data_IF_793337448474
#
_entry.id   IF_793337448474
#
_cell.length_a   1.000
_cell.length_b   1.000
_cell.length_c   1.000
_cell.angle_alpha   90.00
_cell.angle_beta   90.00
_cell.angle_gamma   90.00
#
_symmetry.space_group_name_H-M   'P 1'
#
loop_
_entity.id
_entity.type
_entity.pdbx_description
1 polymer ?
#
# COMPACT_ATOMS: atom_id res chain seq x y z
N UNK A 1 -2.01 69.69 20.10
CA UNK A 1 -1.91 69.25 21.91
C UNK A 1 -2.06 68.45 22.00
N UNK A 2 -1.31 66.87 22.35
CA UNK A 2 -1.31 66.27 23.48
C UNK A 2 -2.19 65.65 24.14
N UNK A 3 -2.29 63.76 23.86
CA UNK A 3 -1.56 63.00 24.74
C UNK A 3 -2.06 61.72 24.62
N UNK A 4 -1.16 60.54 24.35
CA UNK A 4 -0.99 59.31 24.64
C UNK A 4 -2.34 58.21 24.36
N UNK A 5 -1.89 57.05 23.59
CA UNK A 5 -1.55 55.52 23.61
C UNK A 5 -1.35 54.92 24.73
N UNK A 6 -1.97 53.77 25.04
CA UNK A 6 -1.28 52.63 24.98
C UNK A 6 -1.88 51.12 24.94
N UNK A 7 -1.63 49.92 24.47
CA UNK A 7 -1.49 49.04 24.97
C UNK A 7 -2.36 48.14 23.29
N UNK A 8 -1.26 47.28 23.23
CA UNK A 8 -1.79 45.68 22.42
C UNK A 8 -0.74 44.55 23.29
N UNK A 9 -1.63 43.55 23.74
CA UNK A 9 -0.80 42.28 24.40
C UNK A 9 -0.49 41.44 23.87
N UNK A 10 0.57 40.69 23.40
CA UNK A 10 1.24 39.54 22.54
C UNK A 10 2.20 38.82 23.42
N UNK A 11 1.59 37.82 24.03
CA UNK A 11 2.49 36.39 24.92
C UNK A 11 3.35 36.16 24.24
N UNK A 12 4.68 36.51 24.74
CA UNK A 12 5.95 35.80 24.60
C UNK A 12 6.66 35.24 25.62
N UNK A 13 7.07 33.82 25.66
CA UNK A 13 7.19 32.81 26.54
C UNK A 13 8.39 33.12 27.86
N UNK A 14 7.88 32.96 28.77
CA UNK A 14 8.96 34.16 30.08
C UNK A 14 10.06 33.07 30.13
N UNK A 15 11.16 33.48 29.69
CA UNK A 15 12.62 33.32 29.66
C UNK A 15 12.83 33.54 31.27
N UNK A 16 12.90 32.74 32.32
CA UNK A 16 13.06 32.18 33.71
C UNK A 16 14.25 33.56 33.76
N UNK A 17 14.39 34.01 34.64
CA UNK A 17 15.02 34.95 35.41
C UNK A 17 16.72 34.53 35.32
N UNK A 18 17.42 34.48 34.64
CA UNK A 18 18.87 33.71 36.16
C UNK A 18 19.24 35.01 36.92
N UNK A 19 19.29 33.89 38.13
CA UNK A 19 19.69 34.85 38.95
C UNK A 19 20.70 36.13 38.79
N UNK A 20 20.66 37.44 39.45
CA UNK A 20 21.92 37.86 38.98
C UNK A 20 22.50 37.95 40.18
N UNK A 21 23.18 36.78 40.38
CA UNK A 21 23.91 36.14 41.10
C UNK A 21 25.96 35.62 40.45
N UNK A 22 26.04 36.54 39.61
CA UNK A 22 27.22 36.20 38.54
C UNK A 22 28.00 37.65 39.03
N UNK A 23 27.77 38.44 39.42
CA UNK A 23 28.72 39.75 39.94
C UNK A 23 28.73 39.99 41.34
N UNK A 24 28.89 39.19 42.50
CA UNK A 24 29.72 39.52 43.82
C UNK A 24 30.87 38.74 43.99
N UNK A 25 31.74 38.71 43.40
CA UNK A 25 33.25 38.50 43.64
C UNK A 25 33.41 39.06 45.66
N UNK A 26 33.20 38.42 46.20
CA UNK A 26 33.45 38.08 47.56
C UNK A 26 35.19 38.92 47.62
N UNK A 27 35.30 40.37 47.94
CA UNK A 27 36.04 40.85 48.99
C UNK A 27 35.76 39.94 50.40
N UNK A 28 35.87 39.55 51.07
CA UNK A 28 36.18 38.53 52.56
C UNK A 28 37.24 39.66 53.20
N UNK A 29 36.39 40.66 53.81
CA UNK A 29 37.31 41.89 54.59
C UNK A 29 38.02 40.61 55.50
N UNK A 30 39.45 41.27 55.78
CA UNK A 30 40.08 39.82 56.60
C UNK A 30 41.32 39.50 55.92
N UNK A 31 40.82 39.50 54.37
CA UNK A 31 41.43 37.96 53.63
C UNK A 31 43.26 38.99 53.43
N UNK A 32 44.25 38.01 53.96
CA UNK A 32 45.64 38.65 53.74
C UNK A 32 45.65 39.13 52.03
N UNK A 33 46.50 40.00 51.59
CA UNK A 33 47.04 40.18 50.27
C UNK A 33 47.66 39.33 49.32
N UNK A 34 48.17 38.02 50.20
CA UNK A 34 48.75 36.90 49.59
C UNK A 34 47.40 36.17 48.77
N UNK A 35 46.39 35.72 49.53
CA UNK A 35 45.10 35.25 49.85
C UNK A 35 44.49 35.70 48.45
N UNK A 36 44.27 37.14 48.18
CA UNK A 36 43.77 37.85 47.45
C UNK A 36 44.82 37.91 45.58
N UNK A 37 46.04 37.60 46.17
CA UNK A 37 46.79 37.87 44.77
C UNK A 37 46.99 36.54 44.17
N UNK A 38 46.80 34.94 44.94
CA UNK A 38 46.58 33.82 44.40
C UNK A 38 45.10 33.65 43.67
N UNK A 39 44.08 34.31 44.63
CA UNK A 39 42.77 34.07 43.39
C UNK A 39 42.82 34.84 42.50
N UNK A 40 43.74 36.02 42.29
CA UNK A 40 43.44 37.20 41.26
C UNK A 40 44.15 36.06 39.73
N UNK A 41 45.76 35.18 39.97
CA UNK A 41 46.36 34.56 39.66
C UNK A 41 45.64 33.22 39.34
N UNK A 42 44.98 32.67 39.48
CA UNK A 42 44.35 31.67 39.28
C UNK A 42 42.76 32.19 38.42
N UNK A 43 42.40 33.10 38.71
CA UNK A 43 40.95 33.38 37.88
C UNK A 43 41.69 34.33 36.37
N UNK A 44 43.38 34.52 36.46
CA UNK A 44 43.98 34.83 35.30
C UNK A 44 44.86 33.46 34.60
N UNK A 45 44.85 32.51 35.09
CA UNK A 45 45.13 31.06 34.46
C UNK A 45 43.68 30.40 33.97
N UNK A 46 42.73 30.66 34.55
CA UNK A 46 41.33 30.20 33.85
C UNK A 46 41.03 31.13 32.55
N UNK A 47 41.50 32.38 32.59
CA UNK A 47 41.16 33.18 31.64
C UNK A 47 42.42 32.86 30.16
N UNK A 48 43.17 32.79 30.74
CA UNK A 48 44.60 32.36 29.57
C UNK A 48 44.08 30.66 29.27
N UNK A 49 44.02 29.71 29.99
CA UNK A 49 43.44 28.56 29.48
C UNK A 49 42.22 28.80 28.70
N UNK A 50 40.93 29.46 29.14
CA UNK A 50 39.97 29.52 28.28
C UNK A 50 40.60 29.96 26.47
N UNK A 51 41.23 31.36 26.71
CA UNK A 51 42.04 32.16 25.37
C UNK A 51 42.50 30.58 24.82
N UNK A 52 43.40 30.15 25.22
CA UNK A 52 43.88 28.70 25.13
C UNK A 52 43.45 27.63 24.36
N UNK A 53 42.52 27.72 24.94
CA UNK A 53 41.20 26.48 24.10
C UNK A 53 40.68 27.02 23.41
N UNK A 54 39.98 28.30 23.06
CA UNK A 54 39.21 29.05 22.42
C UNK A 54 40.19 29.69 20.85
N UNK A 55 41.21 29.62 21.21
CA UNK A 55 41.83 30.25 20.07
C UNK A 55 43.13 28.46 19.93
N UNK A 56 42.62 27.51 20.02
CA UNK A 56 43.62 26.10 19.85
C UNK A 56 42.64 25.70 18.22
N UNK A 57 43.31 25.32 17.38
CA UNK A 57 43.09 24.79 15.85
C UNK A 57 42.34 23.69 15.86
N UNK A 58 42.44 22.66 17.38
CA UNK A 58 41.61 21.70 17.50
C UNK A 58 39.82 21.74 18.03
N UNK A 59 39.95 23.07 18.57
CA UNK A 59 39.02 23.25 19.44
C UNK A 59 38.29 23.92 18.92
N UNK A 60 38.78 24.80 17.53
CA UNK A 60 37.46 25.67 16.50
C UNK A 60 37.38 24.57 15.21
N UNK A 61 38.57 23.60 14.78
CA UNK A 61 37.92 22.40 14.41
C UNK A 61 36.69 21.75 14.78
N UNK A 62 36.78 21.16 16.04
CA UNK A 62 35.62 20.44 16.64
C UNK A 62 34.03 21.54 16.84
N UNK A 63 34.40 22.55 16.79
CA UNK A 63 33.17 23.66 16.93
C UNK A 63 32.34 24.02 15.36
N UNK A 64 33.53 24.06 14.62
CA UNK A 64 33.17 23.52 13.11
C UNK A 64 32.39 22.39 12.22
N UNK A 65 33.13 21.22 12.65
CA UNK A 65 32.75 20.16 12.70
C UNK A 65 30.94 20.05 13.62
N UNK A 66 31.20 20.18 14.64
CA UNK A 66 30.01 20.22 15.04
C UNK A 66 28.93 20.75 14.85
N UNK A 67 29.22 21.74 14.17
CA UNK A 67 28.04 22.84 13.81
C UNK A 67 27.60 22.86 11.98
N UNK A 68 28.76 21.98 11.20
CA UNK A 68 28.18 21.37 10.23
C UNK A 68 27.55 19.66 10.38
N UNK A 69 27.90 19.52 11.66
CA UNK A 69 26.88 17.87 11.83
C UNK A 69 25.65 18.70 12.13
N UNK A 70 25.41 19.66 12.69
CA UNK A 70 24.18 20.13 13.39
C UNK A 70 23.14 20.58 12.31
N UNK A 71 24.20 20.86 11.11
CA UNK A 71 23.32 21.23 9.68
C UNK A 71 22.63 20.72 9.26
N UNK A 72 23.97 19.33 8.89
CA UNK A 72 23.17 18.34 7.65
C UNK A 72 22.06 17.74 8.90
N UNK A 73 22.16 17.13 10.19
CA UNK A 73 21.06 16.98 10.75
C UNK A 73 19.33 17.81 10.71
N UNK A 74 19.46 18.79 10.83
CA UNK A 74 18.45 19.83 10.75
C UNK A 74 18.08 19.21 8.88
N UNK A 75 18.92 19.71 7.64
CA UNK A 75 18.78 19.50 6.80
C UNK A 75 18.14 17.94 6.53
N UNK A 76 18.84 17.15 6.78
CA UNK A 76 17.70 15.62 6.74
C UNK A 76 16.19 15.54 7.13
N UNK A 77 16.14 16.10 8.39
CA UNK A 77 15.05 16.14 9.48
C UNK A 77 13.91 17.25 8.53
N UNK A 78 14.33 18.29 7.97
CA UNK A 78 13.49 19.68 6.78
C UNK A 78 13.15 18.21 5.50
N UNK A 79 13.86 17.65 4.76
CA UNK A 79 13.54 16.74 3.89
C UNK A 79 13.28 15.84 4.24
N UNK A 80 12.65 14.99 5.44
CA UNK A 80 11.88 14.12 5.86
C UNK A 80 10.45 14.76 6.12
N UNK A 81 10.65 15.82 6.55
CA UNK A 81 8.76 16.88 6.82
C UNK A 81 8.76 17.18 5.05
N UNK A 82 9.53 17.84 4.32
CA UNK A 82 8.49 17.81 3.40
C UNK A 82 8.38 16.80 2.26
N UNK A 83 8.82 15.69 2.84
CA UNK A 83 8.59 13.74 2.03
C UNK A 83 7.46 13.81 3.08
N UNK A 84 7.16 13.87 4.30
CA UNK A 84 5.81 13.83 4.73
C UNK A 84 5.04 14.45 4.24
N UNK A 85 4.89 15.56 4.04
CA UNK A 85 3.47 16.26 3.96
C UNK A 85 3.29 15.77 2.58
N UNK A 86 3.79 15.62 1.55
CA UNK A 86 4.05 14.67 0.05
C UNK A 86 3.46 13.72 -0.31
N UNK A 87 3.99 12.81 0.72
CA UNK A 87 3.34 11.75 0.53
C UNK A 87 2.09 11.14 1.53
N UNK A 88 1.82 12.11 2.48
CA UNK A 88 0.24 12.27 3.18
C UNK A 88 -0.75 12.00 2.38
N UNK A 89 -1.79 10.64 2.64
CA UNK A 89 -3.05 10.65 2.19
C UNK A 89 -3.84 10.31 2.39
N UNK A 90 -4.76 11.27 3.41
CA UNK A 90 -6.20 10.50 4.13
C UNK A 90 -6.95 8.82 3.82
N UNK A 91 -6.85 8.68 4.70
CA UNK A 91 -8.04 7.41 4.18
C UNK A 91 -9.11 7.27 3.37
N UNK A 92 -9.47 6.55 2.74
CA UNK A 92 -10.39 6.47 2.12
C UNK A 92 -11.66 5.83 2.24
N UNK A 93 -13.16 5.94 2.87
CA UNK A 93 -13.60 5.06 3.33
C UNK A 93 -14.42 4.25 2.05
N UNK A 94 -14.70 2.94 2.33
CA UNK A 94 -15.49 2.20 1.40
C UNK A 94 -17.29 2.63 1.12
N UNK A 95 -17.77 2.40 0.30
CA UNK A 95 -18.51 3.57 -0.41
C UNK A 95 -19.58 2.56 -1.42
N UNK A 96 -20.78 2.26 -1.60
CA UNK A 96 -21.50 2.25 -2.45
C UNK A 96 -21.95 3.40 -3.18
N UNK A 97 -20.92 3.14 -4.46
CA UNK A 97 -21.08 4.10 -5.58
C UNK A 97 -22.53 4.18 -6.39
N UNK A 98 -22.63 5.04 -7.26
CA UNK A 98 -24.36 5.29 -7.81
C UNK A 98 -24.07 4.15 -9.13
N UNK A 99 -22.68 4.09 -9.75
CA UNK A 99 -22.23 3.37 -10.94
C UNK A 99 -21.78 2.35 -10.78
N UNK A 100 -20.57 2.50 -9.94
CA UNK A 100 -19.64 1.32 -10.07
C UNK A 100 -19.86 0.72 -8.45
N UNK A 101 -21.23 0.71 -7.80
CA UNK A 101 -21.73 0.07 -6.55
C UNK A 101 -20.75 -0.24 -5.73
N UNK A 102 -20.38 -1.39 -4.81
CA UNK A 102 -19.57 -1.56 -3.95
C UNK A 102 -18.45 -1.58 -4.32
N UNK A 103 -17.42 -0.28 -3.57
CA UNK A 103 -15.71 0.11 -3.46
C UNK A 103 -15.06 0.34 -2.66
N UNK A 104 -14.19 -0.59 -2.32
CA UNK A 104 -13.45 -0.87 -1.24
C UNK A 104 -12.98 0.35 -0.36
N UNK A 105 -12.65 0.01 0.43
CA UNK A 105 -11.92 1.44 1.30
C UNK A 105 -10.41 1.21 0.46
N UNK A 106 -9.57 2.60 1.24
CA UNK A 106 -8.01 2.29 1.03
C UNK A 106 -7.58 3.55 1.55
N UNK A 107 -6.24 2.45 2.63
CA UNK A 107 -5.81 3.30 3.78
C UNK A 107 -5.31 4.27 3.42
N UNK A 108 -5.54 5.51 4.18
CA UNK A 108 -4.26 6.51 4.38
C UNK A 108 -3.12 6.08 4.69
N UNK A 109 -2.13 7.40 4.61
CA UNK A 109 -0.66 7.19 4.90
C UNK A 109 0.17 7.86 5.23
N UNK A 110 0.90 7.92 6.15
CA UNK A 110 2.09 9.20 6.56
C UNK A 110 2.81 8.31 6.88
N UNK A 111 4.16 9.20 6.80
CA UNK A 111 5.58 8.85 6.73
C UNK A 111 5.80 8.89 8.32
N UNK A 112 6.14 7.91 8.98
CA UNK A 112 6.91 7.90 10.19
C UNK A 112 8.04 8.48 10.45
N UNK A 113 8.26 9.82 10.17
CA UNK A 113 9.30 10.60 10.59
C UNK A 113 10.19 10.21 11.63
N UNK A 114 10.22 9.66 12.46
CA UNK A 114 11.19 9.43 13.53
C UNK A 114 11.96 7.91 13.20
N UNK A 115 10.93 6.79 12.89
CA UNK A 115 11.52 5.91 11.86
C UNK A 115 12.57 5.93 10.71
N UNK A 116 11.38 7.04 9.83
CA UNK A 116 12.22 6.89 8.51
C UNK A 116 14.49 8.06 8.90
N UNK A 117 13.86 8.68 10.17
CA UNK A 117 15.00 9.43 10.08
C UNK A 117 16.08 8.46 10.93
N UNK A 118 15.81 7.45 11.74
CA UNK A 118 16.56 6.71 12.15
C UNK A 118 16.89 5.28 11.08
N UNK A 119 16.41 5.32 9.87
CA UNK A 119 16.99 4.50 9.01
C UNK A 119 18.28 5.67 8.05
N UNK A 120 18.22 6.66 7.84
CA UNK A 120 18.78 7.54 7.31
C UNK A 120 20.25 8.37 8.45
N UNK A 121 20.04 7.91 9.05
CA UNK A 121 20.63 9.08 10.41
C UNK A 121 22.69 8.32 9.77
N UNK A 122 22.93 6.97 10.27
CA UNK A 122 23.60 6.07 9.80
C UNK A 122 24.40 7.18 8.48
N UNK A 123 23.67 7.24 7.53
CA UNK A 123 23.89 7.66 5.93
C UNK A 123 24.45 9.39 5.90
N UNK A 124 23.42 9.87 6.71
CA UNK A 124 23.73 11.21 6.78
C UNK A 124 22.47 12.11 5.81
N UNK A 125 22.67 11.32 4.78
CA UNK A 125 21.93 11.91 3.46
C UNK A 125 20.15 11.29 3.16
N UNK A 126 19.60 12.05 2.76
CA UNK A 126 18.09 11.66 2.66
C UNK A 126 18.08 10.84 1.30
N UNK A 127 16.88 9.22 1.66
CA UNK A 127 16.96 8.66 1.05
C UNK A 127 15.28 8.01 0.68
N UNK A 128 14.78 8.37 -0.35
CA UNK A 128 13.54 8.14 -0.18
C UNK A 128 12.96 6.45 0.05
N UNK A 129 13.59 5.71 -0.45
CA UNK A 129 13.37 4.34 -0.51
C UNK A 129 13.73 3.82 1.07
N UNK A 130 14.52 4.51 2.05
CA UNK A 130 14.73 4.18 3.74
C UNK A 130 13.36 5.08 4.73
N UNK A 131 12.25 5.66 3.41
CA UNK A 131 11.19 5.81 4.22
C UNK A 131 10.15 5.03 5.42
N UNK A 132 9.80 5.01 6.09
CA UNK A 132 9.32 4.05 7.01
C UNK A 132 7.69 5.05 7.04
N UNK A 133 6.67 3.96 6.33
CA UNK A 133 5.33 4.42 5.92
C UNK A 133 4.04 4.07 7.16
N UNK A 134 2.98 4.79 7.72
CA UNK A 134 2.06 3.76 8.56
C UNK A 134 1.13 4.35 7.89
N UNK A 135 0.64 2.84 7.52
CA UNK A 135 -0.58 3.46 6.85
C UNK A 135 -2.03 3.75 8.08
N UNK A 136 -2.79 4.36 7.49
CA UNK A 136 -3.67 4.68 8.89
C UNK A 136 -5.34 4.06 7.82
N UNK A 137 -5.60 2.77 8.22
CA UNK A 137 -7.37 2.43 7.94
C UNK A 137 -8.62 3.59 7.60
N UNK A 138 -9.32 2.96 6.89
CA UNK A 138 -10.30 3.36 6.39
C UNK A 138 -11.56 3.52 7.76
N UNK A 139 -12.37 4.26 8.18
CA UNK A 139 -13.55 4.16 9.05
C UNK A 139 -14.62 3.49 9.15
N UNK A 140 -14.99 2.85 6.98
CA UNK A 140 -15.90 2.30 6.49
C UNK A 140 -15.46 1.40 5.85
N UNK A 141 -15.73 -0.16 5.93
CA UNK A 141 -14.67 -1.17 5.17
C UNK A 141 -15.68 -2.07 3.78
N UNK A 142 -15.10 -2.41 3.21
CA UNK A 142 -16.04 -3.09 2.17
C UNK A 142 -17.16 -4.37 2.91
N UNK A 143 -16.44 -4.79 3.94
CA UNK A 143 -17.68 -6.12 4.78
C UNK A 143 -18.76 -4.91 5.21
N UNK A 144 -18.67 -4.07 5.83
CA UNK A 144 -19.47 -2.81 5.82
C UNK A 144 -20.53 -2.59 5.17
N UNK A 145 -20.25 -2.33 3.74
CA UNK A 145 -21.16 -2.43 2.99
C UNK A 145 -22.58 -2.96 3.18
N UNK A 146 -23.77 -2.52 3.10
CA UNK A 146 -25.46 -3.30 2.38
C UNK A 146 -24.52 -4.51 0.95
N UNK A 147 -25.46 -5.32 0.43
CA UNK A 147 -25.19 -6.18 -0.19
C UNK A 147 -25.34 -5.40 -1.44
N UNK A 148 -24.14 -5.84 -2.25
CA UNK A 148 -23.96 -5.14 -3.57
C UNK A 148 -22.38 -5.34 -4.17
N UNK A 149 -22.84 -5.72 -5.87
CA UNK A 149 -22.05 -6.05 -6.10
C UNK A 149 -20.33 -5.53 -6.55
N UNK A 150 -19.49 -5.60 -6.63
CA UNK A 150 -18.22 -5.39 -6.91
C UNK A 150 -17.79 -4.99 -8.31
N UNK A 151 -18.00 -4.33 -8.70
CA UNK A 151 -17.11 -3.60 -10.09
C UNK A 151 -15.77 -2.99 -10.43
N UNK A 152 -15.22 -2.67 -9.59
CA UNK A 152 -13.95 -2.04 -9.32
C UNK A 152 -13.10 -1.71 -7.83
N UNK A 153 -11.86 -2.31 -7.61
CA UNK A 153 -11.24 -1.77 -6.65
C UNK A 153 -11.42 -0.23 -6.41
N UNK A 154 -10.69 0.10 -5.09
CA UNK A 154 -10.46 1.74 -5.19
C UNK A 154 -9.74 2.48 -6.74
N UNK A 155 -9.93 3.76 -6.74
CA UNK A 155 -9.77 3.88 -8.03
C UNK A 155 -8.61 3.98 -7.78
N UNK A 156 -7.66 4.66 -6.88
CA UNK A 156 -6.03 5.36 -6.42
C UNK A 156 -5.57 4.06 -6.06
N UNK A 157 -5.71 2.85 -6.16
CA UNK A 157 -5.27 1.98 -5.94
C UNK A 157 -4.54 1.38 -7.85
N UNK A 158 -2.99 1.44 -7.69
CA UNK A 158 -2.59 1.41 -8.81
C UNK A 158 -2.56 -0.08 -9.12
N UNK A 159 -3.20 -1.21 -8.83
CA UNK A 159 -3.55 -2.27 -9.34
C UNK A 159 -4.64 -2.69 -10.06
N UNK A 160 -4.73 -3.54 -10.83
CA UNK A 160 -5.62 -4.57 -11.08
C UNK A 160 -5.82 -5.94 -11.14
N UNK A 161 -6.67 -6.58 -11.05
CA UNK A 161 -6.88 -8.02 -10.93
C UNK A 161 -7.20 -8.68 -12.56
N UNK A 162 -6.87 -9.54 -12.77
CA UNK A 162 -7.31 -10.89 -13.63
C UNK A 162 -8.44 -11.81 -13.34
N UNK A 163 -9.46 -11.51 -13.64
CA UNK A 163 -10.68 -12.51 -13.34
C UNK A 163 -10.88 -13.60 -14.71
N UNK A 164 -10.47 -14.78 -14.49
CA UNK A 164 -10.40 -15.73 -15.35
C UNK A 164 -11.44 -16.83 -15.15
N UNK A 165 -12.37 -16.75 -15.67
CA UNK A 165 -13.59 -17.68 -15.75
C UNK A 165 -13.90 -18.90 -16.50
N UNK A 166 -13.51 -20.00 -15.63
CA UNK A 166 -13.56 -21.43 -16.16
C UNK A 166 -14.74 -22.57 -16.07
N UNK A 167 -15.12 -22.31 -17.09
CA UNK A 167 -15.87 -23.57 -17.42
C UNK A 167 -15.64 -24.89 -18.77
N UNK A 168 -14.81 -24.44 -19.59
CA UNK A 168 -13.78 -24.93 -20.59
C UNK A 168 -12.72 -24.31 -21.03
N UNK A 169 -11.74 -25.07 -21.72
CA UNK A 169 -10.53 -24.55 -22.07
C UNK A 169 -9.61 -24.72 -21.21
N UNK A 170 -9.62 -26.09 -21.26
CA UNK A 170 -8.69 -26.77 -20.42
C UNK A 170 -7.11 -27.14 -21.25
N UNK A 171 -7.33 -26.80 -22.55
CA UNK A 171 -5.72 -27.15 -23.09
C UNK A 171 -4.92 -25.65 -23.04
N UNK A 172 -5.56 -24.44 -22.54
CA UNK A 172 -4.75 -23.21 -22.60
C UNK A 172 -4.46 -23.05 -21.11
N UNK A 173 -4.81 -23.56 -20.48
CA UNK A 173 -4.49 -23.35 -18.59
C UNK A 173 -3.01 -23.79 -18.30
N UNK A 174 -2.49 -24.79 -19.01
CA UNK A 174 -1.23 -24.82 -18.67
C UNK A 174 0.01 -23.82 -19.01
N UNK A 175 -0.44 -23.13 -20.44
CA UNK A 175 0.42 -22.26 -20.86
C UNK A 175 -0.06 -20.83 -19.94
N UNK A 176 -1.36 -21.02 -19.94
CA UNK A 176 -1.52 -19.34 -19.09
C UNK A 176 -0.83 -19.38 -17.60
N UNK A 177 -0.91 -20.49 -16.57
CA UNK A 177 -0.35 -21.08 -15.57
C UNK A 177 1.46 -20.89 -15.69
N UNK A 178 1.70 -20.95 -16.84
CA UNK A 178 3.32 -21.31 -16.62
C UNK A 178 3.47 -19.54 -17.63
N UNK A 179 2.46 -18.92 -18.06
CA UNK A 179 3.04 -17.41 -18.40
C UNK A 179 2.54 -16.76 -16.80
N UNK A 180 1.91 -16.64 -15.80
CA UNK A 180 1.79 -16.61 -15.01
C UNK A 180 3.14 -16.56 -13.85
N UNK A 181 3.70 -17.44 -13.99
CA UNK A 181 4.26 -18.00 -13.17
C UNK A 181 5.35 -17.49 -13.54
N UNK A 182 5.86 -16.90 -14.77
CA UNK A 182 7.13 -16.42 -15.16
C UNK A 182 6.97 -15.37 -15.05
N UNK A 183 6.16 -14.41 -14.90
CA UNK A 183 5.74 -13.15 -13.98
C UNK A 183 5.65 -12.73 -12.59
N UNK A 184 5.39 -13.71 -11.54
CA UNK A 184 5.18 -13.92 -10.58
C UNK A 184 4.05 -13.60 -10.04
N UNK A 185 3.03 -13.73 -10.72
CA UNK A 185 1.90 -12.89 -10.60
C UNK A 185 1.00 -14.21 -10.64
N UNK A 186 -0.04 -13.74 -9.42
CA UNK A 186 -1.44 -14.77 -9.02
C UNK A 186 -2.49 -14.07 -9.83
N UNK A 187 -3.63 -14.83 -10.05
CA UNK A 187 -4.43 -14.32 -10.57
C UNK A 187 -5.82 -14.91 -9.92
N UNK A 188 -7.38 -14.67 -10.62
CA UNK A 188 -8.36 -15.38 -9.67
C UNK A 188 -8.72 -15.83 -10.75
N UNK A 189 -9.52 -17.29 -10.06
CA UNK A 189 -9.65 -18.15 -11.16
C UNK A 189 -11.28 -18.30 -10.58
N UNK A 190 -12.38 -18.12 -11.38
CA UNK A 190 -14.17 -18.28 -11.32
C UNK A 190 -14.34 -19.57 -11.83
N UNK A 191 -14.06 -20.28 -10.76
CA UNK A 191 -14.62 -21.93 -11.45
C UNK A 191 -16.19 -22.13 -11.32
N UNK A 192 -16.38 -22.80 -12.20
CA UNK A 192 -18.03 -23.66 -12.61
C UNK A 192 -17.66 -25.23 -11.64
N UNK A 193 -18.58 -24.89 -10.84
CA UNK A 193 -18.34 -26.32 -10.17
C UNK A 193 -18.75 -27.61 -10.58
N UNK A 194 -19.45 -27.98 -11.60
CA UNK A 194 -19.54 -29.09 -12.41
C UNK A 194 -17.77 -29.45 -13.37
N UNK A 195 -17.37 -28.09 -13.84
CA UNK A 195 -16.18 -28.12 -14.52
C UNK A 195 -14.86 -28.70 -13.29
N UNK A 196 -14.81 -28.08 -12.05
CA UNK A 196 -14.10 -28.49 -11.24
C UNK A 196 -14.45 -29.89 -10.60
N UNK A 197 -15.34 -30.62 -11.00
CA UNK A 197 -16.03 -31.55 -10.18
C UNK A 197 -15.08 -33.08 -11.65
N UNK A 198 -15.26 -32.15 -12.57
CA UNK A 198 -14.82 -33.18 -13.69
C UNK A 198 -13.56 -32.90 -14.05
N UNK A 199 -13.06 -31.80 -13.65
CA UNK A 199 -11.32 -31.63 -13.78
C UNK A 199 -10.83 -31.25 -12.78
N UNK A 200 -10.90 -32.63 -11.60
CA UNK A 200 -10.50 -31.80 -10.22
C UNK A 200 -8.84 -31.33 -9.97
N UNK A 201 -7.55 -32.53 -11.38
CA UNK A 201 -6.87 -32.19 -11.30
C UNK A 201 -6.04 -30.87 -11.90
N UNK A 202 -6.22 -30.32 -12.99
CA UNK A 202 -6.85 -28.85 -13.31
C UNK A 202 -6.52 -27.61 -12.06
N UNK A 203 -7.70 -28.00 -11.70
CA UNK A 203 -8.42 -27.02 -10.44
C UNK A 203 -7.05 -26.98 -9.25
N UNK A 204 -6.66 -28.30 -8.93
CA UNK A 204 -5.47 -28.84 -8.09
C UNK A 204 -4.32 -27.91 -8.67
N UNK A 205 -3.89 -27.84 -9.82
CA UNK A 205 -2.83 -27.45 -10.55
C UNK A 205 -2.94 -26.02 -10.33
N UNK A 206 -4.12 -25.09 -10.48
CA UNK A 206 -4.55 -23.80 -10.44
C UNK A 206 -4.01 -23.15 -8.82
N UNK A 207 -4.77 -23.90 -7.90
CA UNK A 207 -4.29 -23.60 -6.61
C UNK A 207 -2.76 -23.64 -6.00
N UNK A 208 -2.29 -24.52 -6.64
CA UNK A 208 -0.72 -24.88 -6.41
C UNK A 208 0.43 -23.97 -6.71
N UNK A 209 -0.53 -23.93 -8.21
CA UNK A 209 0.42 -22.26 -8.75
C UNK A 209 0.07 -21.05 -7.92
N UNK A 210 -0.50 -21.29 -6.69
CA UNK A 210 -0.08 -20.22 -5.67
C UNK A 210 -2.07 -18.78 -5.92
N UNK A 211 -2.64 -19.69 -6.90
CA UNK A 211 -3.63 -18.69 -7.37
C UNK A 211 -5.06 -18.84 -6.63
N UNK A 212 -5.68 -17.59 -7.00
CA UNK A 212 -7.30 -17.52 -5.84
C UNK A 212 -8.08 -18.61 -6.88
N UNK A 213 -8.79 -18.73 -5.87
CA UNK A 213 -10.52 -19.12 -6.81
C UNK A 213 -11.66 -18.61 -6.10
N UNK A 214 -12.47 -18.67 -7.18
CA UNK A 214 -13.82 -18.01 -6.81
C UNK A 214 -15.11 -18.50 -7.24
N UNK A 215 -16.48 -18.75 -6.93
CA UNK A 215 -17.36 -19.57 -7.46
C UNK A 215 -17.91 -19.12 -8.85
N UNK A 216 -18.12 -19.45 -9.54
CA UNK A 216 -18.88 -19.06 -10.99
C UNK A 216 -20.02 -20.25 -11.03
N UNK A 217 -20.78 -20.42 -10.37
CA UNK A 217 -22.12 -20.84 -10.17
C UNK A 217 -21.81 -22.66 -10.54
N UNK A 218 -22.41 -23.76 -10.57
CA UNK A 218 -22.40 -25.09 -10.87
C UNK A 218 -22.48 -25.37 -11.94
N UNK A 219 -23.54 -24.89 -12.99
CA UNK A 219 -24.17 -25.18 -14.30
C UNK A 219 -24.14 -23.86 -15.36
N UNK A 220 -23.75 -22.81 -15.19
CA UNK A 220 -23.44 -21.56 -15.61
C UNK A 220 -25.03 -20.84 -15.84
N UNK A 221 -26.53 -21.11 -15.26
CA UNK A 221 -27.13 -20.58 -15.86
C UNK A 221 -27.32 -18.71 -15.34
N UNK A 222 -28.44 -18.50 -16.00
CA UNK A 222 -28.83 -16.92 -15.99
C UNK A 222 -29.35 -16.60 -14.75
N UNK A 223 -28.79 -16.58 -13.50
CA UNK A 223 -29.09 -15.65 -12.56
C UNK A 223 -30.04 -14.55 -11.99
N UNK A 224 -30.84 -14.19 -13.15
CA UNK A 224 -31.39 -13.07 -12.99
C UNK A 224 -32.49 -12.93 -13.04
N UNK A 225 -32.92 -14.62 -13.99
CA UNK A 225 -34.12 -15.15 -13.62
C UNK A 225 -34.15 -16.09 -12.94
N UNK A 226 -33.35 -16.75 -12.66
CA UNK A 226 -33.28 -17.97 -11.42
C UNK A 226 -34.20 -18.38 -10.44
N UNK A 227 -34.87 -19.46 -9.94
CA UNK A 227 -35.80 -18.95 -8.57
C UNK A 227 -34.67 -18.96 -7.52
N UNK A 228 -34.74 -18.11 -6.35
CA UNK A 228 -34.09 -18.05 -5.12
C UNK A 228 -33.19 -19.34 -4.68
N UNK A 229 -34.56 -20.64 -4.54
CA UNK A 229 -33.60 -21.82 -4.23
C UNK A 229 -32.72 -22.46 -5.22
N UNK A 230 -32.95 -22.26 -6.48
CA UNK A 230 -31.85 -22.96 -7.45
C UNK A 230 -30.77 -21.88 -7.45
N UNK A 231 -30.66 -20.55 -7.41
CA UNK A 231 -29.49 -19.91 -6.71
C UNK A 231 -28.80 -20.36 -5.71
N UNK A 232 -29.44 -20.36 -4.50
CA UNK A 232 -28.79 -21.26 -3.36
C UNK A 232 -28.09 -22.62 -3.81
N UNK A 233 -28.76 -23.69 -4.45
CA UNK A 233 -28.11 -24.27 -4.81
C UNK A 233 -27.06 -24.73 -5.62
N UNK A 234 -26.91 -23.45 -6.71
CA UNK A 234 -26.10 -23.47 -7.21
C UNK A 234 -24.50 -23.04 -6.78
N UNK A 235 -24.68 -22.34 -5.86
CA UNK A 235 -23.46 -21.80 -5.05
C UNK A 235 -23.46 -22.53 -3.94
N UNK A 236 -23.97 -23.38 -3.30
CA UNK A 236 -23.92 -23.90 -2.24
C UNK A 236 -22.78 -25.44 -2.76
N UNK A 237 -23.60 -25.97 -4.20
CA UNK A 237 -23.00 -27.14 -4.86
C UNK A 237 -21.67 -26.61 -5.00
N UNK A 238 -21.54 -25.70 -5.77
CA UNK A 238 -20.09 -24.89 -6.43
C UNK A 238 -18.83 -24.99 -4.79
N UNK A 239 -19.40 -24.52 -4.03
CA UNK A 239 -18.76 -23.76 -2.93
C UNK A 239 -18.29 -25.52 -2.16
N UNK A 240 -19.31 -26.44 -1.98
CA UNK A 240 -18.44 -27.58 -1.43
C UNK A 240 -17.85 -28.34 -2.32
N UNK A 241 -17.59 -28.26 -4.07
CA UNK A 241 -16.49 -29.07 -4.61
C UNK A 241 -14.91 -27.88 -4.32
N UNK A 242 -15.45 -26.91 -4.60
CA UNK A 242 -13.96 -25.61 -4.42
C UNK A 242 -13.41 -25.71 -3.24
N UNK A 243 -14.11 -25.84 -2.26
CA UNK A 243 -13.85 -25.99 -0.36
C UNK A 243 -13.22 -27.33 -0.44
N UNK A 244 -13.66 -28.77 -0.84
CA UNK A 244 -13.04 -29.87 -0.94
C UNK A 244 -11.63 -29.91 -1.51
N UNK A 245 -11.73 -28.58 -2.40
CA UNK A 245 -10.35 -29.17 -3.79
C UNK A 245 -8.85 -28.00 -3.11
N UNK A 246 -9.31 -27.15 -2.07
CA UNK A 246 -9.04 -25.29 -1.70
C UNK A 246 -8.56 -25.75 -0.76
N UNK A 247 -9.23 -26.31 0.28
CA UNK A 247 -9.66 -26.56 1.53
C UNK A 247 -9.56 -25.08 2.28
N UNK A 248 -9.67 -24.04 1.67
CA UNK A 248 -10.55 -23.10 1.93
C UNK A 248 -11.84 -22.62 1.23
N UNK A 249 -12.37 -21.51 2.26
CA UNK A 249 -13.93 -20.91 1.95
C UNK A 249 -13.97 -20.03 0.95
N UNK A 250 -14.70 -20.24 -0.06
CA UNK A 250 -15.08 -19.29 -1.17
C UNK A 250 -15.04 -17.99 -0.60
N UNK A 251 -14.60 -16.90 -0.95
CA UNK A 251 -14.86 -15.55 -0.98
C UNK A 251 -15.67 -14.78 -1.72
N UNK A 252 -15.47 -15.75 -3.19
CA UNK A 252 -15.80 -14.48 -4.83
C UNK A 252 -16.42 -15.65 -5.24
N UNK A 253 -17.48 -14.75 -5.78
CA UNK A 253 -18.56 -15.25 -6.44
C UNK A 253 -18.66 -14.28 -7.93
N UNK A 254 -18.48 -15.06 -9.09
CA UNK A 254 -18.78 -14.27 -10.19
C UNK A 254 -19.84 -14.95 -11.04
N UNK A 255 -20.99 -13.87 -11.39
CA UNK A 255 -22.22 -14.58 -11.89
C UNK A 255 -22.21 -14.50 -13.25
N UNK A 256 -22.33 -16.03 -14.11
CA UNK A 256 -21.84 -16.41 -14.92
C UNK A 256 -23.05 -15.41 -16.08
N UNK A 257 -22.06 -14.84 -17.16
CA UNK A 257 -22.52 -13.66 -18.04
C UNK A 257 -22.60 -12.32 -17.21
N UNK A 258 -22.42 -11.95 -16.23
CA UNK A 258 -22.93 -10.93 -15.01
C UNK A 258 -24.12 -10.75 -15.62
N UNK A 259 -24.97 -11.61 -15.44
CA UNK A 259 -25.92 -11.99 -15.33
C UNK A 259 -26.77 -11.89 -14.07
N UNK A 260 -27.25 -11.13 -13.48
CA UNK A 260 -27.77 -10.91 -11.89
C UNK A 260 -29.06 -10.37 -11.47
N UNK A 261 -29.93 -10.66 -10.24
CA UNK A 261 -30.61 -9.62 -9.69
C UNK A 261 -30.17 -9.34 -8.19
N UNK A 262 -30.57 -8.33 -7.01
CA UNK A 262 -30.14 -8.01 -6.01
C UNK A 262 -30.26 -9.04 -4.89
N UNK A 263 -31.10 -9.98 -5.38
CA UNK A 263 -31.70 -11.46 -4.16
C UNK A 263 -30.69 -12.37 -4.77
N UNK A 264 -29.63 -12.40 -5.86
CA UNK A 264 -28.21 -13.25 -6.18
C UNK A 264 -27.39 -12.32 -5.16
N UNK A 265 -27.15 -11.04 -5.27
CA UNK A 265 -25.72 -10.52 -4.71
C UNK A 265 -26.09 -10.91 -2.91
N UNK A 266 -27.63 -10.77 -2.71
CA UNK A 266 -28.07 -10.74 -0.82
C UNK A 266 -27.68 -12.47 -0.84
N UNK A 267 -28.10 -13.29 -1.61
CA UNK A 267 -27.33 -14.55 -0.91
C UNK A 267 -26.15 -14.83 -0.90
N UNK A 268 -25.35 -14.79 -2.10
CA UNK A 268 -23.90 -14.68 -2.25
C UNK A 268 -23.48 -14.02 -0.52
N UNK A 269 -23.74 -12.73 -0.53
CA UNK A 269 -23.29 -12.05 1.12
C UNK A 269 -23.68 -12.81 1.89
N UNK A 270 -24.59 -13.42 2.14
CA UNK A 270 -25.55 -14.38 3.32
C UNK A 270 -24.41 -15.55 3.35
N UNK A 271 -23.72 -15.89 2.24
CA UNK A 271 -22.90 -17.27 2.42
C UNK A 271 -21.34 -16.55 2.87
N UNK A 272 -21.14 -15.44 3.32
CA UNK A 272 -19.81 -14.89 3.27
C UNK A 272 -19.05 -14.46 1.77
N UNK A 273 -19.65 -14.30 0.75
CA UNK A 273 -18.51 -14.08 -0.49
C UNK A 273 -19.42 -12.78 -0.78
N UNK A 274 -18.62 -11.81 -1.72
CA UNK A 274 -18.35 -10.78 -2.58
C UNK A 274 -18.89 -11.10 -4.25
N UNK A 275 -20.24 -10.31 -4.68
CA UNK A 275 -20.23 -10.42 -5.49
C UNK A 275 -19.71 -10.09 -6.38
N UNK A 276 -18.40 -10.46 -7.49
CA UNK A 276 -17.30 -10.05 -8.34
C UNK A 276 -17.87 -9.70 -9.67
N UNK A 277 -17.93 -8.39 -10.00
CA UNK A 277 -18.12 -7.89 -11.37
C UNK A 277 -16.58 -7.72 -12.08
N UNK A 278 -17.09 -7.05 -13.92
CA UNK A 278 -15.52 -6.49 -14.43
C UNK A 278 -15.70 -5.18 -14.60
N UNK A 279 -14.81 -3.81 -14.61
CA UNK A 279 -14.80 -2.75 -15.38
C UNK A 279 -13.86 -2.88 -16.75
N UNK A 280 -13.37 -3.96 -17.73
CA UNK A 280 -12.74 -4.21 -18.39
C UNK A 280 -12.74 -5.43 -18.77
N UNK A 281 -13.69 -5.62 -20.38
CA UNK A 281 -14.03 -7.29 -20.63
C UNK A 281 -12.77 -7.47 -21.75
N UNK A 282 -11.93 -8.10 -22.06
CA UNK A 282 -11.18 -8.80 -23.22
C UNK A 282 -12.05 -9.43 -24.35
N UNK A 283 -13.54 -9.39 -24.37
CA UNK A 283 -14.21 -10.50 -25.19
C UNK A 283 -13.60 -11.47 -26.02
N UNK A 284 -12.94 -11.76 -25.27
CA UNK A 284 -11.95 -13.12 -25.58
C UNK A 284 -12.55 -14.28 -26.52
N UNK A 285 -13.59 -14.45 -25.79
CA UNK A 285 -14.49 -15.72 -26.24
C UNK A 285 -15.14 -15.53 -27.69
N UNK A 286 -15.13 -14.03 -28.51
CA UNK A 286 -15.39 -14.44 -29.76
C UNK A 286 -14.02 -13.90 -30.49
N UNK A 287 -12.78 -14.79 -29.75
CA UNK A 287 -11.34 -15.36 -30.46
C UNK A 287 -10.83 -14.20 -31.31
N UNK A 288 -10.69 -13.05 -30.97
CA UNK A 288 -9.90 -11.89 -31.17
C UNK A 288 -8.63 -12.62 -31.66
N UNK A 289 -7.73 -11.21 -32.43
CA UNK A 289 -6.37 -11.39 -32.63
C UNK A 289 -5.98 -11.43 -31.07
N UNK A 290 -4.56 -11.43 -30.33
CA UNK A 290 -4.01 -11.22 -28.83
C UNK A 290 -3.63 -10.10 -29.06
N UNK A 291 -3.53 -9.50 -30.13
CA UNK A 291 -3.21 -7.60 -30.49
C UNK A 291 -4.11 -6.76 -30.00
N UNK A 292 -5.48 -7.22 -30.65
CA UNK A 292 -6.67 -6.85 -30.10
C UNK A 292 -6.95 -7.05 -28.83
N UNK A 293 -6.91 -7.91 -28.26
CA UNK A 293 -7.12 -8.08 -26.76
C UNK A 293 -6.39 -6.77 -26.11
N UNK A 294 -5.20 -6.74 -26.18
CA UNK A 294 -3.79 -6.14 -25.67
C UNK A 294 -4.04 -4.31 -25.75
N UNK A 295 -4.27 -4.03 -27.09
CA UNK A 295 -5.40 -2.67 -27.15
C UNK A 295 -6.07 -2.52 -26.27
N UNK A 296 -7.22 -3.38 -26.48
CA UNK A 296 -8.86 -3.08 -25.63
C UNK A 296 -8.22 -2.90 -24.27
N UNK A 297 -8.00 -3.93 -23.76
CA UNK A 297 -7.19 -3.60 -22.12
C UNK A 297 -6.50 -2.47 -22.01
N UNK A 298 -5.56 -2.54 -22.35
CA UNK A 298 -4.83 -1.27 -22.34
C UNK A 298 -4.87 0.18 -22.33
N UNK A 299 -6.31 0.14 -23.25
CA UNK A 299 -6.49 1.59 -23.51
C UNK A 299 -8.03 2.01 -22.46
N UNK A 300 -8.52 1.07 -21.37
CA UNK A 300 -9.16 1.19 -20.66
C UNK A 300 -8.70 0.57 -19.44
N UNK A 301 -7.99 -0.12 -19.38
CA UNK A 301 -7.31 -0.27 -17.55
C UNK A 301 -6.75 0.95 -16.99
N UNK A 302 -6.81 0.68 -16.04
CA UNK A 302 -6.54 1.75 -14.64
C UNK A 302 -6.59 1.50 -13.11
N UNK A 303 -6.38 2.14 -12.30
CA UNK A 303 -6.39 1.37 -10.73
C UNK A 303 -7.97 0.97 -10.85
N UNK A 304 -7.66 0.20 -9.96
CA UNK A 304 -8.98 -0.20 -9.19
C UNK A 304 -9.15 -1.64 -10.26
N UNK A 305 -8.97 -1.85 -11.44
CA UNK A 305 -9.50 -2.78 -12.84
C UNK A 305 -9.17 -3.99 -12.65
N UNK A 306 -10.57 -4.18 -12.70
CA UNK A 306 -11.13 -5.91 -12.49
C UNK A 306 -11.40 -6.15 -14.37
N UNK A 307 -10.30 -6.92 -14.93
CA UNK A 307 -10.44 -7.67 -16.20
C UNK A 307 -10.72 -8.72 -16.35
N UNK A 308 -11.99 -8.96 -17.00
CA UNK A 308 -12.71 -10.49 -17.77
C UNK A 308 -11.53 -11.39 -18.74
N UNK A 309 -11.02 -12.47 -18.50
CA UNK A 309 -10.75 -13.35 -19.54
C UNK A 309 -11.25 -14.14 -19.42
N UNK A 310 -11.02 -15.41 -20.36
CA UNK A 310 -11.42 -16.77 -20.15
C UNK A 310 -10.11 -17.67 -20.67
N UNK A 311 -10.02 -18.98 -20.48
CA UNK A 311 -9.32 -19.80 -21.20
C UNK A 311 -9.44 -19.82 -22.67
N UNK A 312 -8.67 -18.78 -23.19
CA UNK A 312 -8.87 -19.08 -24.40
C UNK A 312 -7.53 -18.91 -25.29
N UNK A 313 -7.48 -19.27 -26.62
CA UNK A 313 -6.11 -19.45 -27.67
C UNK A 313 -5.23 -18.23 -27.83
N UNK A 314 -6.77 -17.28 -27.69
CA UNK A 314 -6.45 -15.27 -28.37
C UNK A 314 -5.96 -15.37 -26.82
N UNK A 315 -6.24 -15.22 -25.44
CA UNK A 315 -6.02 -14.81 -24.17
C UNK A 315 -4.76 -15.32 -23.56
N UNK A 316 -4.49 -16.75 -24.31
CA UNK A 316 -3.35 -17.71 -23.62
C UNK A 316 -2.16 -16.31 -24.55
N UNK A 317 -2.11 -16.35 -25.54
CA UNK A 317 -1.02 -15.28 -26.51
C UNK A 317 -0.95 -14.23 -26.21
N UNK A 318 -2.33 -13.70 -25.93
CA UNK A 318 -2.02 -12.06 -25.18
C UNK A 318 -1.71 -11.42 -24.06
N UNK A 319 -1.38 -12.51 -23.13
CA UNK A 319 -1.29 -12.50 -21.81
C UNK A 319 0.28 -11.98 -21.56
N UNK A 320 1.55 -12.46 -22.20
CA UNK A 320 2.63 -11.79 -21.64
C UNK A 320 2.60 -10.32 -21.99
N UNK A 321 2.03 -9.92 -23.67
CA UNK A 321 2.24 -8.61 -23.85
C UNK A 321 1.10 -7.97 -23.06
N UNK A 322 0.20 -8.57 -22.30
CA UNK A 322 -0.83 -7.62 -21.95
C UNK A 322 -0.02 -6.98 -20.68
N UNK A 323 0.50 -8.34 -20.03
CA UNK A 323 1.21 -8.13 -18.57
C UNK A 323 2.02 -6.83 -18.57
N UNK A 324 3.01 -6.83 -19.98
CA UNK A 324 4.23 -5.97 -20.24
C UNK A 324 3.79 -4.70 -20.47
N UNK A 325 2.20 -4.26 -20.95
CA UNK A 325 1.43 -3.08 -20.94
C UNK A 325 1.31 -2.71 -19.42
N UNK A 326 0.36 -3.83 -18.94
CA UNK A 326 0.14 -3.01 -17.54
C UNK A 326 1.36 -2.59 -16.88
N UNK A 327 2.35 -3.00 -16.50
CA UNK A 327 3.45 -3.05 -16.18
C UNK A 327 4.29 -1.34 -16.84
N UNK A 328 3.87 -1.16 -17.87
CA UNK A 328 4.32 0.44 -18.52
C UNK A 328 2.99 1.38 -18.24
N UNK A 329 2.19 1.09 -17.70
CA UNK A 329 1.30 1.89 -17.41
C UNK A 329 1.31 2.03 -15.81
N UNK A 330 2.35 1.44 -14.88
CA UNK A 330 2.52 1.23 -13.54
C UNK A 330 1.33 0.81 -12.73
N UNK A 331 0.61 -0.14 -13.14
CA UNK A 331 -0.70 -1.15 -12.67
C UNK A 331 0.27 -2.18 -11.87
N UNK A 332 0.33 -2.76 -10.52
CA UNK A 332 0.75 -3.92 -10.66
C UNK A 332 -0.75 -4.95 -11.33
N UNK A 333 -0.30 -5.97 -11.15
CA UNK A 333 -1.14 -7.36 -11.30
C UNK A 333 -1.84 -7.98 -10.35
N UNK A 334 -2.81 -8.25 -10.12
CA UNK A 334 -2.82 -9.88 -8.82
C UNK A 334 -4.08 -9.88 -8.78
N UNK A 335 -4.35 -10.75 -7.81
CA UNK A 335 -5.82 -11.22 -6.89
C UNK A 335 -6.96 -10.59 -7.15
N UNK A 336 -8.40 -10.60 -6.72
CA UNK A 336 -9.22 -10.10 -6.28
C UNK A 336 -9.14 -9.46 -4.72
N UNK A 337 -8.71 -10.38 -4.23
CA UNK A 337 -8.14 -10.11 -2.65
C UNK A 337 -7.04 -8.93 -2.32
N UNK A 338 -6.36 -9.45 -3.12
CA UNK A 338 -4.99 -8.31 -3.19
C UNK A 338 -5.72 -6.75 -3.99
N UNK A 339 -5.81 -6.61 -5.05
CA UNK A 339 -6.68 -5.78 -5.48
C UNK A 339 -7.97 -4.89 -4.03
N UNK A 340 -9.08 -5.76 -3.38
CA UNK A 340 -9.73 -5.33 -2.99
C UNK A 340 -9.29 -4.87 -1.42
N UNK A 341 -8.23 -5.36 -1.16
CA UNK A 341 -7.16 -5.10 0.46
C UNK A 341 -7.23 -3.39 0.75
N UNK A 342 -7.64 -3.25 1.55
CA UNK A 342 -7.15 -1.46 1.87
C UNK A 342 -5.83 -1.23 1.94
N UNK A 343 -4.65 -2.20 1.92
CA UNK A 343 -2.97 -1.58 2.33
C UNK A 343 -2.95 -1.13 1.04
N UNK A 344 -2.24 0.09 1.24
CA UNK A 344 -1.86 1.34 -0.16
C UNK A 344 -0.58 0.86 -0.77
N UNK A 345 -0.56 0.71 -2.09
CA UNK A 345 0.35 0.55 -2.24
C UNK A 345 1.36 2.06 -2.45
N UNK A 346 2.45 2.16 -2.67
CA UNK A 346 3.23 3.39 -2.05
C UNK A 346 4.20 3.29 -3.75
N UNK A 347 4.04 4.73 -3.83
CA UNK A 347 5.21 4.59 -5.49
C UNK A 347 6.62 5.75 -4.84
N UNK A 348 7.27 5.21 -4.96
CA UNK A 348 8.95 6.85 -5.60
C UNK A 348 8.37 7.62 -6.36
N UNK A 349 9.45 8.78 -6.06
CA UNK A 349 9.03 9.92 -7.08
C UNK A 349 9.07 9.67 -8.76
N UNK A 350 9.89 8.31 -8.89
CA UNK A 350 10.16 7.84 -10.37
C UNK A 350 9.44 6.45 -10.51
N UNK A 351 8.17 6.97 -9.84
CA UNK A 351 7.01 5.55 -10.29
C UNK A 351 7.23 4.32 -9.69
N UNK A 352 8.13 4.31 -9.47
CA UNK A 352 8.89 2.95 -8.49
C UNK A 352 7.81 2.58 -7.44
N UNK A 353 7.52 1.32 -7.43
CA UNK A 353 6.98 1.25 -6.26
C UNK A 353 7.46 0.89 -4.88
N UNK A 354 7.35 1.45 -4.08
CA UNK A 354 8.23 1.07 -2.48
C UNK A 354 7.90 -0.19 -2.06
N UNK A 355 8.69 -0.56 -1.84
CA UNK A 355 8.82 -2.45 -0.69
C UNK A 355 7.91 -3.30 -1.41
N UNK A 356 7.30 -3.14 -3.20
CA UNK A 356 7.09 -4.36 -3.15
C UNK A 356 8.04 -5.48 -2.77
N UNK A 357 7.80 -5.93 -1.66
CA UNK A 357 8.11 -7.26 -0.96
C UNK A 357 7.42 -8.21 -2.02
N UNK A 358 8.18 -8.96 -3.50
CA UNK A 358 8.31 -10.09 -3.52
C UNK A 358 7.28 -10.73 -2.84
N UNK A 359 6.52 -11.52 -3.13
CA UNK A 359 5.26 -12.24 -2.11
C UNK A 359 6.64 -13.44 -0.95
N UNK A 360 5.86 -13.24 0.23
CA UNK A 360 7.10 -14.47 0.95
C UNK A 360 6.40 -16.29 0.52
N UNK A 361 5.52 -15.78 -0.42
CA UNK A 361 5.68 -17.32 -1.28
C UNK A 361 7.09 -17.30 -2.42
N UNK A 362 7.75 -16.32 -2.61
CA UNK A 362 9.02 -16.22 -3.65
C UNK A 362 10.17 -16.92 -2.80
N UNK A 363 9.82 -16.92 -1.16
CA UNK A 363 10.97 -16.83 -0.15
C UNK A 363 11.15 -18.38 0.59
N UNK A 364 10.80 -19.28 -0.66
CA UNK A 364 10.85 -20.98 -0.45
C UNK A 364 11.38 -21.75 -1.26
N UNK A 365 12.65 -20.94 -2.48
CA UNK A 365 12.99 -21.98 -3.21
C UNK A 365 14.45 -21.35 -2.95
N UNK A 366 15.37 -21.46 -2.55
CA UNK A 366 16.77 -20.91 -2.18
C UNK A 366 17.10 -21.82 -0.79
N UNK A 367 18.06 -22.90 -1.17
CA UNK A 367 18.99 -23.61 -0.13
C UNK A 367 17.97 -25.04 0.34
N UNK A 368 17.87 -25.81 0.23
CA UNK A 368 18.81 -26.92 0.76
C UNK A 368 18.44 -28.47 -0.57
#
# INVERSE_FOLDING_TARGET
MKVREPWLFLFVPRARSMPLSLFILFLKKGENNVNKAKRLIALGLIAILALLLAGNPLSTRYLQERAAFSTKENELQEKIEQAAERFYRPPENAKIDRVWKAIPGYNGVEVDKKASYSKMKQDGRYDERKLVFKQIPPAVHLKDLDPAPVYTGNPDKPMVAFLINVAWGNEYLPDMLKTLKKHHLHATFFLEGRWAKENPELARMIVSGGHETGNHSYTHPDFSTLPESKIKSQLVKTNRVLEAITEEKVKWFAPPSGSYRDEAVSIAKSMGMETIMWTVDTVDWQNPSPETIVERVTAKAQGGSLILMHPTASTAKALEPLIARLEKKNLQVGTVSKLLDEERIIKNEDGTFLNSEKDPADTKDGTE
#
